data_IF_210118401803
#
_entry.id   IF_210118401803
#
_cell.length_a   1.000
_cell.length_b   1.000
_cell.length_c   1.000
_cell.angle_alpha   90.00
_cell.angle_beta   90.00
_cell.angle_gamma   90.00
#
_symmetry.space_group_name_H-M   'P 1'
#
loop_
_entity.id
_entity.type
_entity.pdbx_description
1 polymer ?
#
# COMPACT_ATOMS: atom_id res chain seq x y z
N UNK A 1 -14.27 15.49 10.33
CA UNK A 1 -14.60 14.57 9.71
C UNK A 1 -15.61 13.47 9.87
N UNK A 2 -16.57 13.29 9.42
CA UNK A 2 -17.96 12.62 9.57
C UNK A 2 -17.39 10.90 10.63
N UNK A 3 -18.60 11.06 11.41
CA UNK A 3 -18.51 9.78 12.63
C UNK A 3 -18.49 8.37 11.41
N UNK A 4 -17.28 7.06 11.61
CA UNK A 4 -17.75 5.74 11.26
C UNK A 4 -18.88 5.45 10.88
N UNK A 5 -19.52 5.30 10.20
CA UNK A 5 -20.77 4.16 10.06
C UNK A 5 -20.89 2.32 9.72
N UNK A 6 -22.02 1.84 10.16
CA UNK A 6 -22.03 0.66 9.89
C UNK A 6 -21.72 -0.23 8.41
N UNK A 7 -21.80 0.65 7.50
CA UNK A 7 -21.00 0.16 5.63
C UNK A 7 -19.65 0.47 5.62
N UNK A 8 -19.07 1.59 6.63
CA UNK A 8 -17.49 1.75 6.85
C UNK A 8 -17.04 0.40 7.26
N UNK A 9 -17.70 0.01 8.60
CA UNK A 9 -17.25 -1.50 9.62
C UNK A 9 -17.11 -2.91 8.24
N UNK A 10 -18.48 -2.80 7.48
CA UNK A 10 -18.47 -4.05 6.18
C UNK A 10 -17.46 -3.69 5.27
N UNK A 11 -17.13 -2.60 5.03
CA UNK A 11 -15.69 -2.07 4.19
C UNK A 11 -14.81 -2.78 4.97
N UNK A 12 -14.47 -1.94 5.55
CA UNK A 12 -13.06 -2.73 6.37
C UNK A 12 -13.20 -3.94 6.67
N UNK A 13 -14.28 -5.08 6.80
CA UNK A 13 -14.39 -6.36 6.82
C UNK A 13 -13.55 -7.18 5.58
N UNK A 14 -14.30 -6.09 4.53
CA UNK A 14 -13.86 -7.15 3.22
C UNK A 14 -12.62 -6.69 2.81
N UNK A 15 -12.26 -5.61 2.90
CA UNK A 15 -10.60 -5.16 3.04
C UNK A 15 -9.87 -6.45 3.63
N UNK A 16 -10.61 -6.72 5.16
CA UNK A 16 -9.38 -7.59 5.89
C UNK A 16 -9.26 -8.92 5.22
N UNK A 17 -10.71 -9.19 4.47
CA UNK A 17 -10.86 -10.86 3.87
C UNK A 17 -9.79 -10.71 2.44
N UNK A 18 -9.96 -9.26 1.98
CA UNK A 18 -8.58 -9.55 0.56
C UNK A 18 -7.97 -9.40 0.89
N UNK A 19 -6.66 -8.82 2.22
CA UNK A 19 -5.76 -8.95 2.45
C UNK A 19 -5.43 -10.23 3.37
N UNK A 20 -6.43 -10.93 3.93
CA UNK A 20 -6.20 -12.62 4.12
C UNK A 20 -6.36 -13.36 2.81
N UNK A 21 -7.07 -12.92 1.81
CA UNK A 21 -7.18 -14.13 0.52
C UNK A 21 -5.97 -13.68 -0.36
N UNK A 22 -5.25 -12.67 -0.26
CA UNK A 22 -4.20 -12.45 -0.83
C UNK A 22 -2.79 -12.81 -0.11
N UNK A 23 -2.83 -13.63 1.21
CA UNK A 23 -0.90 -13.46 2.11
C UNK A 23 -0.60 -12.17 1.75
N UNK A 24 -1.66 -10.93 2.36
CA UNK A 24 -0.54 -9.48 2.38
C UNK A 24 -0.12 -9.38 3.35
N UNK A 25 -0.49 -10.19 4.60
CA UNK A 25 0.87 -10.44 5.96
C UNK A 25 2.15 -11.02 5.21
N UNK A 26 2.21 -11.85 4.63
CA UNK A 26 3.62 -12.76 3.99
C UNK A 26 4.64 -11.17 3.28
N UNK A 27 3.55 -10.87 2.74
CA UNK A 27 4.13 -9.63 1.50
C UNK A 27 4.86 -8.39 2.41
N UNK A 28 3.65 -8.30 3.24
CA UNK A 28 4.19 -7.29 4.32
C UNK A 28 5.68 -8.11 5.47
N UNK A 29 5.04 -8.85 5.84
CA UNK A 29 6.28 -9.04 6.56
C UNK A 29 7.48 -9.37 5.65
N UNK A 30 7.77 -9.56 4.38
CA UNK A 30 9.19 -9.79 3.59
C UNK A 30 9.68 -8.31 3.42
N UNK A 31 8.59 -7.21 3.08
CA UNK A 31 9.35 -5.90 2.86
C UNK A 31 9.56 -5.24 4.11
N UNK A 32 9.31 -5.54 5.95
CA UNK A 32 9.75 -5.41 6.61
C UNK A 32 11.06 -6.56 7.09
N UNK A 33 11.16 -7.30 6.48
CA UNK A 33 13.02 -8.02 6.67
C UNK A 33 13.88 -7.52 5.96
N UNK A 34 15.37 -8.08 6.18
CA UNK A 34 16.52 -7.43 5.76
C UNK A 34 16.86 -8.02 4.66
N UNK A 35 15.57 -8.38 4.08
CA UNK A 35 16.28 -8.86 2.27
C UNK A 35 15.83 -8.06 1.37
N UNK A 36 14.68 -7.07 2.18
CA UNK A 36 13.82 -6.20 1.35
C UNK A 36 14.89 -4.91 0.42
N UNK A 37 15.42 -4.03 -0.21
CA UNK A 37 16.22 -3.09 -1.15
C UNK A 37 14.59 -1.73 -1.06
N UNK A 38 15.30 -0.72 -0.23
CA UNK A 38 14.01 -0.14 -0.49
C UNK A 38 14.26 0.40 -1.72
N UNK A 39 15.90 1.02 -2.49
CA UNK A 39 16.15 1.53 -3.69
C UNK A 39 15.65 0.89 -5.21
N UNK A 40 14.91 1.05 -5.91
CA UNK A 40 14.01 0.78 -6.86
C UNK A 40 15.49 0.05 -7.53
N UNK A 41 16.64 0.79 -8.54
CA UNK A 41 17.30 0.31 -9.41
C UNK A 41 18.02 -0.80 -8.73
N UNK A 42 18.61 -1.25 -7.66
CA UNK A 42 19.23 -2.16 -6.87
C UNK A 42 18.11 -3.58 -6.31
N UNK A 43 17.08 -2.93 -6.63
CA UNK A 43 15.76 -4.04 -6.01
C UNK A 43 15.70 -4.70 -7.45
N UNK A 44 15.46 -3.88 -8.51
CA UNK A 44 14.87 -4.74 -9.79
C UNK A 44 16.44 -5.51 -10.25
N UNK A 45 17.63 -5.19 -9.91
CA UNK A 45 18.88 -6.20 -9.89
C UNK A 45 18.68 -8.15 -9.22
N UNK A 46 18.49 -7.20 -7.80
CA UNK A 46 18.74 -8.53 -7.71
C UNK A 46 16.82 -9.05 -7.81
N UNK A 47 16.61 -8.59 -7.62
CA UNK A 47 14.59 -9.12 -7.65
C UNK A 47 14.42 -8.94 -9.20
N UNK A 48 14.37 -8.70 -10.38
CA UNK A 48 13.58 -8.62 -11.65
C UNK A 48 12.02 -8.79 -11.37
N UNK A 49 11.77 -8.18 -12.31
CA UNK A 49 9.74 -8.54 -12.52
C UNK A 49 9.58 -9.93 -12.88
N UNK A 50 8.98 -10.58 -12.17
CA UNK A 50 8.34 -12.00 -12.36
C UNK A 50 9.07 -12.79 -10.98
N UNK A 51 9.80 -12.40 -9.99
CA UNK A 51 10.68 -13.21 -8.93
C UNK A 51 9.43 -13.01 -7.66
N UNK A 52 9.36 -13.82 -7.09
CA UNK A 52 8.20 -13.52 -5.84
C UNK A 52 8.71 -12.45 -5.37
N UNK A 53 9.67 -12.02 -4.83
CA UNK A 53 10.34 -10.97 -3.97
C UNK A 53 9.88 -9.32 -4.66
N UNK A 54 9.57 -9.67 -5.92
CA UNK A 54 9.03 -8.56 -6.52
C UNK A 54 6.99 -8.51 -6.36
N UNK A 55 6.69 -9.18 -7.19
CA UNK A 55 5.59 -9.93 -6.64
C UNK A 55 4.79 -9.33 -5.39
N UNK A 56 5.52 -9.41 -4.40
CA UNK A 56 5.45 -9.30 -2.84
C UNK A 56 5.44 -7.57 -2.81
N UNK A 57 6.17 -6.77 -3.05
CA UNK A 57 6.00 -5.68 -3.44
C UNK A 57 5.10 -4.96 -3.85
N UNK A 58 5.01 -5.34 -5.28
CA UNK A 58 3.80 -5.20 -5.95
C UNK A 58 2.34 -5.41 -5.66
N UNK A 59 2.34 -6.32 -4.57
CA UNK A 59 0.91 -6.98 -3.67
C UNK A 59 0.69 -6.01 -3.19
N UNK A 60 1.88 -5.47 -1.99
CA UNK A 60 1.40 -4.49 -1.04
C UNK A 60 1.02 -2.96 -1.58
N UNK A 61 1.62 -3.03 -2.51
CA UNK A 61 1.69 -0.94 -3.32
C UNK A 61 0.37 -1.00 -4.08
N UNK A 62 -0.50 -2.45 -4.41
CA UNK A 62 -1.83 -2.72 -5.17
C UNK A 62 -2.73 -2.86 -4.29
N UNK A 63 -2.40 -3.65 -3.14
CA UNK A 63 -3.69 -3.39 -1.76
C UNK A 63 -3.76 -1.78 -1.57
N UNK A 64 -3.07 -1.34 -1.50
CA UNK A 64 -3.01 0.00 -0.56
C UNK A 64 -3.18 1.30 -1.57
N UNK A 65 -2.85 1.14 -2.67
CA UNK A 65 -3.51 1.96 -3.90
C UNK A 65 -5.24 1.60 -4.06
N UNK A 66 -5.19 0.36 -4.18
CA UNK A 66 -7.34 -0.19 -3.78
C UNK A 66 -7.52 0.69 -2.86
N UNK A 67 -7.11 0.60 -1.49
CA UNK A 67 -7.09 1.79 -0.50
C UNK A 67 -7.24 2.69 -0.55
N UNK A 68 -6.78 3.25 -1.27
CA UNK A 68 -6.58 4.69 -1.58
C UNK A 68 -7.27 4.95 -2.31
N UNK A 69 -8.02 4.65 -3.30
CA UNK A 69 -8.95 5.13 -4.46
C UNK A 69 -9.88 5.30 -3.16
N UNK A 70 -10.58 4.44 -2.46
CA UNK A 70 -11.64 4.05 -1.65
C UNK A 70 -11.87 5.62 -0.84
N UNK A 71 -10.88 5.74 -0.18
CA UNK A 71 -10.15 7.37 0.66
C UNK A 71 -10.26 8.31 0.02
N UNK A 72 -10.19 8.55 -1.43
CA UNK A 72 -9.68 9.30 -2.27
C UNK A 72 -10.79 10.02 -2.46
N UNK A 73 -11.96 9.07 -2.75
CA UNK A 73 -13.50 9.03 -2.88
C UNK A 73 -14.45 9.92 -1.91
N UNK A 74 -13.96 9.54 -0.68
CA UNK A 74 -14.55 9.64 0.48
C UNK A 74 -15.30 8.22 0.65
N UNK A 75 -15.52 7.48 0.10
CA UNK A 75 -16.08 6.13 0.56
C UNK A 75 -15.88 5.38 1.16
N UNK A 76 -14.48 5.28 2.25
CA UNK A 76 -14.67 5.08 3.44
C UNK A 76 -13.93 5.71 4.91
N UNK A 77 -14.13 5.76 5.79
CA UNK A 77 -13.83 6.60 6.56
C UNK A 77 -12.43 6.65 6.87
N UNK A 78 -11.81 7.62 7.02
CA UNK A 78 -10.12 8.21 7.60
C UNK A 78 -9.91 7.46 8.58
N UNK A 79 -10.88 7.70 9.58
CA UNK A 79 -10.77 7.08 10.85
C UNK A 79 -10.81 5.92 11.43
N UNK A 80 -11.45 5.45 10.44
CA UNK A 80 -10.89 3.71 10.83
C UNK A 80 -9.71 3.16 10.18
N UNK A 81 -9.94 3.90 8.95
CA UNK A 81 -8.88 3.79 8.27
C UNK A 81 -7.16 3.93 9.01
N UNK A 82 -6.87 4.84 9.84
CA UNK A 82 -5.57 4.99 10.11
C UNK A 82 -5.95 5.04 11.56
N UNK A 83 -6.71 4.38 12.00
CA UNK A 83 -6.67 3.48 13.30
C UNK A 83 -6.26 1.84 12.77
N UNK A 84 -6.83 1.53 12.09
CA UNK A 84 -6.57 0.34 11.79
C UNK A 84 -4.93 0.16 10.65
N UNK A 85 -4.40 0.81 9.92
CA UNK A 85 -3.86 0.45 8.94
C UNK A 85 -2.33 1.84 9.25
N UNK A 86 -1.08 1.33 9.60
CA UNK A 86 0.00 2.10 9.50
C UNK A 86 0.66 2.71 7.93
N UNK A 87 -0.25 3.41 7.40
CA UNK A 87 0.06 3.43 5.98
C UNK A 87 1.35 4.19 5.91
N UNK A 88 1.19 5.36 6.30
CA UNK A 88 2.53 6.42 6.40
C UNK A 88 3.77 5.38 6.58
N UNK A 89 3.82 5.02 7.64
CA UNK A 89 4.96 3.93 8.25
C UNK A 89 5.43 3.08 7.01
N UNK A 90 3.96 2.11 6.52
CA UNK A 90 4.33 1.42 5.31
C UNK A 90 4.84 2.14 3.87
N UNK A 91 4.49 2.93 3.43
CA UNK A 91 5.14 3.95 2.19
C UNK A 91 6.06 4.13 2.68
N UNK A 92 7.11 4.57 3.95
CA UNK A 92 8.12 5.05 3.95
C UNK A 92 8.82 3.77 4.12
N UNK A 93 8.61 2.88 4.02
CA UNK A 93 9.67 1.71 3.83
C UNK A 93 9.18 1.17 2.41
N UNK A 94 8.62 1.10 2.02
CA UNK A 94 8.06 1.04 0.09
C UNK A 94 8.73 1.46 -0.59
N UNK A 95 8.26 3.35 -0.54
CA UNK A 95 8.11 4.25 -1.65
C UNK A 95 8.91 3.77 -2.65
N UNK A 96 10.52 3.62 -2.54
CA UNK A 96 11.49 3.50 -3.23
C UNK A 96 10.76 2.67 -4.38
N UNK A 97 11.13 1.53 -4.18
CA UNK A 97 10.14 0.77 -4.90
C UNK A 97 8.72 1.17 -5.76
N UNK A 98 7.65 1.77 -5.30
CA UNK A 98 6.76 2.23 -5.76
C UNK A 98 6.83 3.47 -6.65
N UNK A 99 7.93 4.71 -6.13
CA UNK A 99 8.01 5.92 -7.08
C UNK A 99 9.19 5.00 -8.70
N UNK A 100 10.37 4.32 -8.30
CA UNK A 100 11.07 3.73 -9.02
C UNK A 100 10.13 2.84 -10.09
N UNK A 101 9.40 2.51 -9.87
CA UNK A 101 8.38 1.53 -10.98
C UNK A 101 7.57 2.53 -11.54
N UNK A 102 6.89 3.57 -10.73
CA UNK A 102 6.36 4.83 -11.80
C UNK A 102 6.67 5.26 -12.67
N UNK A 103 8.26 5.82 -12.50
CA UNK A 103 8.82 6.34 -12.99
C UNK A 103 9.67 5.37 -14.61
N UNK A 104 10.06 4.15 -14.28
CA UNK A 104 10.09 2.82 -14.55
C UNK A 104 9.15 2.65 -16.40
N UNK A 105 7.96 2.91 -15.42
CA UNK A 105 6.84 2.55 -16.67
C UNK A 105 5.99 3.98 -17.54
N UNK A 106 6.46 5.09 -16.68
CA UNK A 106 6.13 6.27 -17.59
C UNK A 106 4.72 6.54 -17.11
N UNK A 107 4.40 6.16 -15.82
CA UNK A 107 2.63 6.16 -15.72
C UNK A 107 2.77 7.03 -14.27
N UNK A 108 2.52 8.44 -14.50
CA UNK A 108 2.61 9.63 -13.66
C UNK A 108 1.72 9.39 -11.99
N UNK A 109 0.46 8.38 -12.43
CA UNK A 109 -0.59 8.27 -11.68
C UNK A 109 -0.63 6.58 -11.13
N UNK A 110 0.44 6.03 -11.20
CA UNK A 110 1.19 4.46 -10.43
C UNK A 110 1.02 4.93 -9.15
N UNK A 111 0.56 3.97 -7.83
CA UNK A 111 0.26 3.86 -6.78
C UNK A 111 -0.11 5.50 -6.36
N UNK A 112 -0.45 6.53 -6.82
CA UNK A 112 -0.52 8.01 -6.29
C UNK A 112 -1.67 8.16 -5.26
N UNK A 113 -2.22 6.53 -5.10
CA UNK A 113 -3.48 7.07 -4.14
C UNK A 113 -2.96 6.02 -3.01
N UNK A 114 -2.14 5.38 -2.81
CA UNK A 114 -1.27 4.67 -1.67
C UNK A 114 -0.36 5.99 -1.48
N UNK A 115 0.08 7.09 -2.31
CA UNK A 115 1.03 7.94 -1.70
C UNK A 115 0.11 9.07 -0.74
N UNK A 116 -1.38 8.91 -1.52
CA UNK A 116 -2.36 10.32 -1.12
C UNK A 116 -2.12 9.99 0.56
N UNK A 117 -3.10 8.69 0.62
CA UNK A 117 -3.16 8.19 2.31
C UNK A 117 -2.30 7.97 3.12
N UNK A 118 -1.20 7.75 3.02
CA UNK A 118 0.72 7.89 3.42
C UNK A 118 0.61 9.09 3.68
N UNK A 119 0.39 10.27 3.28
CA UNK A 119 0.88 11.62 3.23
C UNK A 119 -0.46 12.12 4.12
N UNK A 120 -1.82 11.86 4.37
CA UNK A 120 -2.74 12.05 4.89
C UNK A 120 -2.33 12.03 6.02
N UNK A 121 -2.19 10.51 6.40
CA UNK A 121 -2.19 9.80 7.79
C UNK A 121 -0.90 10.26 8.41
N UNK A 122 0.21 10.84 7.59
CA UNK A 122 1.55 11.41 8.29
C UNK A 122 0.91 12.97 8.98
N UNK A 123 -0.11 13.77 8.13
CA UNK A 123 -0.46 14.88 8.81
C UNK A 123 -1.70 15.11 9.55
N UNK A 124 -2.18 13.70 10.37
CA UNK A 124 -3.14 13.72 11.00
C UNK A 124 -2.49 13.98 12.34
#
# INVERSE_FOLDING_TARGET
MTKPTHQDANIMLQLLQVWAALDISDAVGWVWSREFIPEYAEFIKKYPAGTEEYRYASKVCMYLESVGTLYKHGLFSDELLFDWMAVDILWERINGFALGLREAVNNPGLYENFEAIATAQKER
#
